data_IF_909901963943
#
_entry.id   IF_909901963943
#
_cell.length_a   1.000
_cell.length_b   1.000
_cell.length_c   1.000
_cell.angle_alpha   90.00
_cell.angle_beta   90.00
_cell.angle_gamma   90.00
#
_symmetry.space_group_name_H-M   'P 1'
#
loop_
_entity.id
_entity.type
_entity.pdbx_description
1 polymer ?
#
# COMPACT_ATOMS: atom_id res chain seq x y z
N UNK A 1 9.01 10.99 -4.60
CA UNK A 1 10.18 11.50 -4.76
C UNK A 1 11.14 10.72 -5.97
N UNK A 2 10.31 11.94 -7.32
CA UNK A 2 10.15 11.48 -8.41
C UNK A 2 11.81 11.77 -9.15
N UNK A 3 12.43 12.06 -8.65
CA UNK A 3 14.28 12.92 -9.37
C UNK A 3 14.93 11.50 -8.29
N UNK A 4 14.74 10.42 -7.98
CA UNK A 4 15.53 9.49 -7.12
C UNK A 4 14.98 7.72 -8.39
N UNK A 5 16.09 7.10 -8.60
CA UNK A 5 16.00 5.74 -9.18
C UNK A 5 14.56 4.74 -8.64
N UNK A 6 14.06 3.90 -8.99
CA UNK A 6 13.08 3.11 -8.02
C UNK A 6 14.21 2.18 -6.73
N UNK A 7 15.38 1.54 -7.49
CA UNK A 7 16.06 0.74 -6.19
C UNK A 7 16.44 2.03 -5.31
N UNK A 8 16.90 3.44 -5.39
CA UNK A 8 17.03 4.48 -4.36
C UNK A 8 15.56 5.03 -3.53
N UNK A 9 14.63 4.89 -4.13
CA UNK A 9 13.23 5.20 -3.36
C UNK A 9 13.05 3.25 -2.67
N UNK A 10 13.29 2.51 -3.22
CA UNK A 10 13.05 1.28 -2.02
C UNK A 10 14.26 1.26 -0.88
N UNK A 11 15.43 1.67 -1.31
CA UNK A 11 16.24 1.99 -0.27
C UNK A 11 15.64 3.07 1.05
N UNK A 12 15.12 4.15 1.12
CA UNK A 12 14.64 4.81 1.92
C UNK A 12 13.43 4.22 2.49
N UNK A 13 13.44 3.12 2.15
CA UNK A 13 12.46 2.25 3.14
C UNK A 13 12.95 1.28 4.53
N UNK A 14 14.57 1.39 4.26
CA UNK A 14 15.20 0.48 5.51
C UNK A 14 15.39 1.68 6.40
N UNK A 15 15.29 1.23 7.63
CA UNK A 15 15.37 1.90 8.61
C UNK A 15 17.08 1.07 9.40
N UNK A 16 17.48 2.46 10.73
CA UNK A 16 18.60 1.81 11.24
C UNK A 16 19.78 1.84 10.48
N UNK A 17 19.92 2.66 9.23
CA UNK A 17 21.03 2.61 8.53
C UNK A 17 22.24 3.06 8.92
N UNK A 18 23.36 2.54 9.87
CA UNK A 18 24.36 2.90 10.56
C UNK A 18 25.11 3.79 10.03
N UNK A 19 25.44 4.30 8.58
CA UNK A 19 25.73 4.87 7.92
C UNK A 19 25.09 6.79 8.35
N UNK A 20 24.04 6.78 9.01
CA UNK A 20 23.31 7.66 9.49
C UNK A 20 23.83 8.33 10.67
N UNK A 21 25.23 7.90 10.90
CA UNK A 21 26.02 8.21 12.39
C UNK A 21 27.03 8.76 11.69
N UNK A 22 27.26 10.11 12.23
CA UNK A 22 28.43 11.10 11.94
C UNK A 22 29.39 10.65 12.00
N UNK A 23 30.33 9.41 13.55
CA UNK A 23 31.04 8.64 13.59
C UNK A 23 31.37 7.34 12.80
N UNK A 24 29.84 6.73 12.16
CA UNK A 24 30.27 5.45 11.51
C UNK A 24 30.42 5.80 9.90
N UNK A 25 29.98 6.99 9.73
CA UNK A 25 29.70 7.79 8.21
C UNK A 25 31.23 7.97 7.50
N UNK A 26 32.41 7.80 8.26
CA UNK A 26 33.39 8.48 8.31
C UNK A 26 34.57 6.96 8.31
N UNK A 27 33.86 5.58 8.53
CA UNK A 27 34.78 4.43 8.39
C UNK A 27 33.99 3.73 7.61
N UNK A 28 34.19 3.59 6.03
CA UNK A 28 33.53 2.61 5.21
C UNK A 28 33.13 1.22 5.46
N UNK A 29 33.96 0.63 5.70
CA UNK A 29 33.62 -0.77 6.19
C UNK A 29 32.88 -0.34 7.05
N UNK A 30 32.31 0.31 8.35
CA UNK A 30 31.01 -0.37 9.24
C UNK A 30 29.80 -0.51 8.25
N UNK A 31 29.67 0.58 7.18
CA UNK A 31 28.05 0.54 6.74
C UNK A 31 27.90 -0.09 5.38
N UNK A 32 29.11 -0.48 4.85
CA UNK A 32 28.98 -1.20 3.40
C UNK A 32 28.51 -2.28 3.19
N UNK A 33 28.43 -3.10 4.31
CA UNK A 33 27.86 -4.76 4.60
C UNK A 33 26.76 -4.47 4.48
N UNK A 34 25.67 -3.45 5.80
CA UNK A 34 24.34 -3.25 5.75
C UNK A 34 23.39 -2.55 4.40
N UNK A 35 24.51 -1.86 3.40
CA UNK A 35 23.85 -1.17 2.09
C UNK A 35 23.64 -2.22 1.14
N UNK A 36 24.86 -2.85 1.02
CA UNK A 36 23.96 -4.34 0.49
C UNK A 36 23.32 -5.12 0.91
N UNK A 37 22.85 -5.20 2.41
CA UNK A 37 21.94 -5.91 2.79
C UNK A 37 20.42 -5.41 2.21
N UNK A 38 20.72 -4.02 2.54
CA UNK A 38 19.68 -3.07 2.04
C UNK A 38 19.32 -3.24 0.52
N UNK A 39 20.18 -3.13 -0.13
CA UNK A 39 20.31 -3.06 -1.58
C UNK A 39 19.57 -4.71 -2.01
N UNK A 40 19.98 -5.28 -1.52
CA UNK A 40 19.67 -7.15 -2.11
C UNK A 40 18.20 -7.45 -1.52
N UNK A 41 17.62 -7.16 -0.39
CA UNK A 41 16.08 -6.70 0.06
C UNK A 41 15.91 -5.72 -0.80
N UNK A 42 16.14 -5.00 -1.00
CA UNK A 42 15.43 -3.99 -2.84
C UNK A 42 15.28 -4.91 -3.93
N UNK A 43 16.07 -5.18 -3.93
CA UNK A 43 16.12 -6.16 -5.13
C UNK A 43 15.48 -7.35 -5.05
N UNK A 44 14.96 -7.98 -4.30
CA UNK A 44 14.33 -9.00 -3.67
C UNK A 44 12.54 -8.61 -3.43
N UNK A 45 12.49 -7.54 -2.65
CA UNK A 45 11.04 -6.93 -3.22
C UNK A 45 10.93 -6.51 -4.88
N UNK A 46 11.75 -5.92 -5.40
CA UNK A 46 11.43 -5.40 -6.44
C UNK A 46 11.07 -6.88 -7.45
N UNK A 47 11.91 -7.60 -7.16
CA UNK A 47 11.34 -9.41 -8.03
C UNK A 47 9.85 -9.79 -7.63
N UNK A 48 9.72 -9.48 -6.34
CA UNK A 48 8.40 -10.49 -6.04
C UNK A 48 6.89 -9.23 -6.50
N UNK A 49 7.07 -8.17 -6.79
CA UNK A 49 6.24 -7.17 -7.75
C UNK A 49 6.25 -7.33 -9.01
N UNK A 50 7.25 -7.56 -9.61
CA UNK A 50 7.58 -8.07 -10.79
C UNK A 50 8.27 -6.57 -11.74
N UNK A 51 9.02 -5.91 -10.68
CA UNK A 51 9.33 -4.37 -10.90
C UNK A 51 10.96 -4.45 -11.02
N UNK A 52 11.73 -5.28 -11.80
CA UNK A 52 12.98 -5.43 -11.22
C UNK A 52 13.61 -4.67 -12.60
N UNK A 53 12.51 -4.92 -13.94
CA UNK A 53 13.33 -3.89 -15.02
C UNK A 53 13.07 -2.56 -14.76
N UNK A 54 12.36 -2.16 -13.28
CA UNK A 54 12.22 -0.85 -13.41
C UNK A 54 13.37 -0.01 -13.22
N UNK A 55 14.40 -1.05 -12.25
CA UNK A 55 14.74 -0.72 -10.52
C UNK A 55 15.90 0.42 -11.20
N UNK A 56 16.47 0.78 -12.72
CA UNK A 56 17.72 2.06 -13.08
C UNK A 56 16.44 3.30 -12.98
N UNK A 57 15.30 2.84 -13.27
CA UNK A 57 14.40 4.20 -14.04
C UNK A 57 13.99 5.25 -12.68
N UNK A 58 13.66 6.24 -13.08
CA UNK A 58 13.42 7.35 -12.11
C UNK A 58 11.89 7.25 -11.97
N UNK A 59 11.91 7.01 -10.59
CA UNK A 59 10.15 7.23 -10.06
C UNK A 59 9.46 7.89 -10.66
N UNK A 60 9.99 9.41 -11.06
CA UNK A 60 8.57 9.89 -11.93
C UNK A 60 8.28 9.77 -12.92
N UNK A 61 8.89 8.31 -13.96
CA UNK A 61 8.67 7.88 -14.99
C UNK A 61 7.49 6.46 -15.38
N UNK A 62 7.36 6.33 -13.58
CA UNK A 62 6.55 4.84 -13.38
C UNK A 62 4.81 5.71 -13.74
N UNK A 63 4.08 4.56 -13.98
CA UNK A 63 2.67 4.70 -14.24
C UNK A 63 1.60 4.83 -12.83
N UNK A 64 1.15 5.17 -12.86
CA UNK A 64 0.41 5.55 -11.23
C UNK A 64 0.54 4.64 -10.19
N UNK A 65 0.03 3.28 -10.81
CA UNK A 65 0.09 1.73 -10.82
C UNK A 65 1.26 1.44 -10.52
N UNK A 66 1.96 1.17 -11.27
CA UNK A 66 3.83 0.93 -11.08
C UNK A 66 3.87 1.99 -9.45
N UNK A 67 3.72 3.15 -9.50
CA UNK A 67 3.96 3.44 -8.35
C UNK A 67 3.46 3.05 -7.37
N UNK A 68 2.13 3.00 -7.08
CA UNK A 68 1.63 1.66 -6.11
C UNK A 68 2.45 0.77 -5.61
N UNK A 69 2.86 -0.32 -6.48
CA UNK A 69 3.65 -1.14 -6.44
C UNK A 69 4.52 -0.79 -5.84
N UNK A 70 5.68 0.27 -6.04
CA UNK A 70 6.78 0.54 -5.55
C UNK A 70 6.50 1.31 -3.84
N UNK A 71 5.12 1.53 -3.61
CA UNK A 71 4.89 2.27 -2.27
C UNK A 71 5.00 1.27 -1.19
N UNK A 72 4.10 0.17 -1.91
CA UNK A 72 3.80 -1.33 -1.59
C UNK A 72 5.15 -1.95 -1.16
N UNK A 73 5.78 -2.12 -1.75
CA UNK A 73 7.56 -3.00 -1.90
C UNK A 73 8.29 -2.01 -0.62
N UNK A 74 8.51 -0.78 -1.24
CA UNK A 74 9.00 0.22 -0.03
C UNK A 74 8.71 0.16 1.38
N UNK A 75 6.84 -0.38 2.07
CA UNK A 75 6.26 -0.33 3.07
C UNK A 75 7.37 -2.00 3.91
N UNK A 76 7.34 -3.03 2.79
CA UNK A 76 7.86 -4.12 3.51
C UNK A 76 9.45 -3.86 3.58
N UNK A 77 10.04 -3.02 3.21
CA UNK A 77 11.86 -2.99 3.57
C UNK A 77 12.27 -2.89 4.67
N UNK A 78 11.14 -3.06 5.93
CA UNK A 78 11.60 -3.44 7.09
C UNK A 78 11.14 -4.41 7.97
N UNK A 79 10.39 -5.12 6.71
CA UNK A 79 10.47 -6.98 7.29
C UNK A 79 8.68 -6.54 7.94
N UNK A 80 7.74 -5.62 8.16
CA UNK A 80 7.13 -5.47 9.12
C UNK A 80 5.88 -6.66 9.55
N UNK A 81 5.66 -6.60 10.65
CA UNK A 81 4.43 -7.45 11.23
C UNK A 81 3.00 -6.95 10.60
N UNK A 82 2.79 -5.66 10.58
CA UNK A 82 1.70 -5.26 10.25
C UNK A 82 2.14 -3.69 9.08
N UNK A 83 0.93 -3.97 7.86
CA UNK A 83 1.08 -2.86 6.79
C UNK A 83 -0.27 -2.01 6.61
N UNK A 84 -0.10 -1.40 6.85
CA UNK A 84 -1.36 -0.19 6.56
C UNK A 84 -1.42 0.50 5.17
N UNK A 85 -2.22 0.19 4.70
CA UNK A 85 -2.66 0.87 3.11
C UNK A 85 -4.04 1.85 2.95
N UNK A 86 -3.03 2.89 2.52
CA UNK A 86 -4.54 4.04 2.72
C UNK A 86 -4.81 4.06 0.72
N UNK A 87 -6.13 3.77 0.26
CA UNK A 87 -6.67 3.69 -0.80
C UNK A 87 -5.93 2.55 -2.17
N UNK A 88 -5.11 1.68 -1.64
CA UNK A 88 -4.17 0.93 -2.40
C UNK A 88 -4.65 0.64 -4.03
N UNK A 89 -5.68 0.77 -4.12
CA UNK A 89 -6.65 0.55 -5.68
C UNK A 89 -6.61 1.81 -6.24
N UNK A 90 -6.99 2.73 -5.57
CA UNK A 90 -7.43 4.34 -6.32
C UNK A 90 -6.69 4.83 -6.98
N UNK A 91 -7.13 4.58 -8.24
CA UNK A 91 -6.74 5.29 -9.87
C UNK A 91 -5.98 4.39 -10.54
N UNK A 92 -6.10 3.18 -10.05
CA UNK A 92 -5.64 1.97 -10.65
C UNK A 92 -6.49 1.40 -11.62
N UNK A 93 -5.23 0.68 -12.79
CA UNK A 93 -6.57 -0.07 -13.97
C UNK A 93 -6.69 -1.49 -13.58
N UNK A 94 -7.95 -2.37 -13.85
CA UNK A 94 -8.43 -3.86 -13.55
C UNK A 94 -7.59 -4.41 -13.38
N UNK A 95 -6.75 -4.98 -14.27
CA UNK A 95 -5.33 -5.73 -14.09
C UNK A 95 -4.09 -5.72 -13.49
N UNK A 96 -4.01 -4.60 -13.19
CA UNK A 96 -2.79 -4.06 -12.23
C UNK A 96 -3.53 -3.82 -10.79
N UNK A 97 -4.82 -4.07 -10.38
CA UNK A 97 -5.95 -4.33 -9.01
C UNK A 97 -5.78 -5.83 -9.03
N UNK A 98 -5.87 -6.68 -9.95
CA UNK A 98 -5.59 -7.63 -9.17
C UNK A 98 -4.40 -8.02 -8.78
N UNK A 99 -3.38 -7.49 -9.30
CA UNK A 99 -1.96 -7.95 -8.93
C UNK A 99 -1.72 -7.66 -7.57
N UNK A 100 -2.28 -6.11 -7.86
CA UNK A 100 -2.13 -5.64 -5.70
C UNK A 100 -2.66 -6.39 -5.13
N UNK A 101 -4.11 -6.73 -5.12
CA UNK A 101 -5.08 -7.96 -4.68
C UNK A 101 -4.26 -9.43 -4.35
N UNK A 102 -3.68 -9.82 -5.26
CA UNK A 102 -2.54 -10.56 -4.86
C UNK A 102 -1.15 -10.51 -4.35
N UNK A 103 -0.82 -9.43 -3.88
CA UNK A 103 0.18 -9.24 -2.94
C UNK A 103 -0.31 -9.31 -1.55
N UNK A 104 -1.61 -8.14 -1.40
CA UNK A 104 -2.00 -8.08 0.19
C UNK A 104 -2.21 -9.89 0.22
N UNK A 105 -3.11 -10.11 -0.65
CA UNK A 105 -3.25 -11.99 -0.31
C UNK A 105 -1.62 -12.73 -0.04
N UNK A 106 -1.01 -12.64 -0.30
CA UNK A 106 0.37 -12.75 -0.32
C UNK A 106 0.87 -12.62 0.79
N UNK A 107 0.57 -10.97 1.74
CA UNK A 107 1.33 -10.87 2.61
C UNK A 107 -0.17 -11.42 4.04
N UNK A 108 -0.64 -11.33 3.92
CA UNK A 108 -1.69 -12.58 4.72
C UNK A 108 -1.31 -13.90 4.76
N UNK A 109 -1.41 -14.33 3.78
CA UNK A 109 -0.65 -15.87 4.30
C UNK A 109 0.72 -15.81 4.37
N UNK A 110 1.57 -15.03 4.79
CA UNK A 110 2.55 -15.16 5.22
C UNK A 110 2.47 -14.81 6.66
N UNK A 111 1.36 -14.64 7.31
CA UNK A 111 0.92 -14.54 8.83
C UNK A 111 1.03 -12.44 9.03
N UNK A 112 1.48 -12.12 7.89
CA UNK A 112 1.00 -10.37 8.67
C UNK A 112 -0.24 -10.26 8.44
N UNK A 113 -0.27 -8.95 9.48
CA UNK A 113 -1.63 -8.71 9.62
C UNK A 113 -1.37 -7.21 8.50
N UNK A 114 -2.94 -7.27 7.70
CA UNK A 114 -2.68 -5.77 6.56
C UNK A 114 -3.85 -5.04 7.04
N UNK A 115 -3.78 -3.76 7.30
CA UNK A 115 -4.97 -2.88 7.42
C UNK A 115 -5.14 -1.87 6.15
N UNK A 116 -5.95 -1.98 5.36
CA UNK A 116 -6.23 -1.07 4.28
C UNK A 116 -7.44 -0.17 4.73
N UNK A 117 -7.66 1.27 3.83
CA UNK A 117 -9.13 1.69 3.78
C UNK A 117 -8.73 1.33 2.49
N UNK A 118 -10.39 1.61 2.42
CA UNK A 118 -11.47 1.43 0.72
C UNK A 118 -12.38 1.68 0.99
N UNK A 119 -13.35 2.32 -0.21
CA UNK A 119 -14.28 2.68 -0.66
C UNK A 119 -15.35 1.25 -1.38
N UNK A 120 -14.40 0.99 -2.10
CA UNK A 120 -14.58 -0.68 -3.24
C UNK A 120 -15.19 -1.71 -2.02
N UNK A 121 -16.51 -1.68 -2.29
CA UNK A 121 -17.23 -2.56 -1.39
C UNK A 121 -16.78 -4.16 -2.10
N UNK A 122 -16.73 -4.09 -3.54
CA UNK A 122 -15.77 -5.85 -4.40
C UNK A 122 -15.04 -6.01 -3.34
N UNK A 123 -13.70 -4.86 -3.85
CA UNK A 123 -12.31 -4.94 -2.90
C UNK A 123 -12.20 -5.23 -1.27
N UNK A 124 -13.20 -4.83 -1.20
CA UNK A 124 -13.95 -5.47 0.92
C UNK A 124 -13.68 -6.78 1.11
N UNK A 125 -15.00 -7.05 -0.08
CA UNK A 125 -15.07 -8.47 0.05
C UNK A 125 -14.20 -9.49 -0.05
N UNK A 126 -13.44 -9.31 -1.28
CA UNK A 126 -12.72 -10.11 -1.69
C UNK A 126 -11.43 -10.03 -1.21
N UNK A 127 -11.17 -9.70 -0.14
CA UNK A 127 -9.59 -9.36 0.67
C UNK A 127 -9.70 -9.10 1.88
N UNK A 128 -11.06 -9.15 3.00
CA UNK A 128 -11.01 -8.99 4.50
C UNK A 128 -11.04 -9.99 4.97
N UNK A 129 -11.02 -10.38 6.12
CA UNK A 129 -11.48 -11.24 7.11
C UNK A 129 -12.59 -10.45 8.15
N UNK A 130 -12.41 -9.04 8.26
CA UNK A 130 -13.17 -8.40 9.39
C UNK A 130 -13.06 -6.77 8.94
N UNK A 131 -14.35 -6.36 9.07
CA UNK A 131 -14.38 -4.66 8.40
C UNK A 131 -14.74 -3.83 9.49
N UNK A 132 -14.19 -2.82 9.48
CA UNK A 132 -14.61 -1.87 10.52
C UNK A 132 -15.29 -0.64 9.56
N UNK A 133 -16.53 -0.20 9.44
CA UNK A 133 -17.16 0.95 8.91
C UNK A 133 -17.19 2.08 9.43
N UNK A 134 -16.89 2.85 9.10
CA UNK A 134 -16.40 4.64 9.73
C UNK A 134 -17.00 5.59 9.10
N UNK A 135 -18.26 6.44 9.24
CA UNK A 135 -18.91 7.46 8.94
C UNK A 135 -19.05 8.82 10.11
N UNK A 136 -19.08 9.87 9.46
CA UNK A 136 -18.40 11.43 10.06
C UNK A 136 -17.80 10.85 11.45
N UNK A 137 -16.84 10.46 10.94
CA UNK A 137 -15.38 10.62 12.33
C UNK A 137 -15.70 9.37 13.57
N UNK A 138 -17.16 8.58 13.73
CA UNK A 138 -17.54 7.79 14.06
C UNK A 138 -17.63 5.81 13.72
N UNK A 139 -17.36 4.88 14.41
CA UNK A 139 -17.30 3.74 14.18
C UNK A 139 -19.40 3.50 14.01
N UNK A 140 -19.57 3.03 12.77
CA UNK A 140 -21.00 2.31 12.41
C UNK A 140 -21.49 1.16 12.94
N UNK A 141 -20.13 0.39 12.19
CA UNK A 141 -20.65 -1.18 11.90
C UNK A 141 -19.29 -1.82 12.34
N UNK A 142 -19.35 -2.92 12.75
CA UNK A 142 -18.02 -3.89 12.38
C UNK A 142 -18.50 -5.04 12.39
N UNK A 143 -18.05 -6.11 11.64
CA UNK A 143 -18.43 -7.62 11.15
C UNK A 143 -17.47 -8.21 10.35
N UNK A 144 -17.94 -9.37 9.48
CA UNK A 144 -17.41 -9.59 8.52
C UNK A 144 -18.08 -9.46 7.41
N UNK A 145 -17.04 -8.88 6.38
CA UNK A 145 -17.88 -8.73 5.18
C UNK A 145 -18.91 -8.87 4.42
N UNK A 146 -20.00 -10.15 4.79
CA UNK A 146 -20.90 -10.45 4.18
C UNK A 146 -22.17 -9.78 5.42
N UNK A 147 -21.82 -9.52 6.66
CA UNK A 147 -22.49 -8.76 7.49
C UNK A 147 -22.40 -7.47 7.40
N UNK A 148 -21.52 -7.02 7.02
CA UNK A 148 -21.73 -5.46 6.13
C UNK A 148 -22.38 -5.22 5.40
N UNK A 149 -22.47 -6.02 4.34
CA UNK A 149 -22.96 -6.00 2.93
C UNK A 149 -24.41 -6.25 3.48
N UNK A 150 -24.79 -6.71 4.32
CA UNK A 150 -26.33 -6.70 4.63
C UNK A 150 -26.73 -5.78 5.86
N UNK A 151 -25.86 -5.01 6.07
CA UNK A 151 -26.23 -3.99 7.71
C UNK A 151 -26.77 -2.84 7.11
N UNK A 152 -28.40 -2.55 7.26
CA UNK A 152 -29.04 -1.44 7.17
C UNK A 152 -28.39 0.21 7.36
N UNK A 153 -27.56 -0.13 7.92
CA UNK A 153 -27.04 1.55 8.64
C UNK A 153 -26.06 1.91 7.79
N UNK A 154 -25.32 0.54 7.76
CA UNK A 154 -24.00 0.85 6.43
C UNK A 154 -24.69 1.27 4.94
N UNK A 155 -25.80 0.83 4.41
CA UNK A 155 -26.47 0.73 3.22
C UNK A 155 -26.92 2.10 3.00
N UNK A 156 -27.69 2.60 4.51
CA UNK A 156 -28.16 3.78 4.33
C UNK A 156 -27.23 4.91 4.47
N UNK A 157 -26.02 4.70 5.05
CA UNK A 157 -25.02 5.25 5.09
C UNK A 157 -24.21 5.77 3.96
N UNK A 158 -24.23 4.36 2.96
CA UNK A 158 -23.36 4.72 1.47
C UNK A 158 -24.25 5.21 0.77
N UNK A 159 -26.07 4.64 0.39
CA UNK A 159 -26.39 5.75 -0.62
C UNK A 159 -26.77 6.75 -0.35
N UNK A 160 -26.85 7.18 1.09
CA UNK A 160 -27.06 8.67 1.43
C UNK A 160 -25.90 9.98 0.66
N UNK A 161 -24.96 8.91 0.33
CA UNK A 161 -24.05 9.95 0.08
C UNK A 161 -23.74 9.97 -1.49
N UNK A 162 -24.56 9.13 -1.89
CA UNK A 162 -25.02 8.98 -3.89
C UNK A 162 -26.05 10.21 -3.68
N UNK A 163 -26.78 10.48 -2.91
CA UNK A 163 -28.05 11.17 -3.17
C UNK A 163 -28.09 12.50 -3.03
N UNK A 164 -26.70 13.21 -1.84
CA UNK A 164 -26.35 14.51 -2.03
C UNK A 164 -25.34 14.88 -2.65
N UNK A 165 -24.80 14.02 -3.85
CA UNK A 165 -23.86 14.05 -5.13
C UNK A 165 -25.03 14.27 -6.25
N UNK A 166 -26.18 13.63 -6.71
CA UNK A 166 -26.94 13.72 -7.51
C UNK A 166 -27.39 15.14 -7.60
N UNK A 167 -27.63 15.56 -6.27
CA UNK A 167 -28.01 17.12 -5.92
C UNK A 167 -27.63 18.31 -6.62
N UNK A 168 -26.26 18.26 -6.70
CA UNK A 168 -25.47 19.06 -7.09
C UNK A 168 -25.11 19.12 -8.06
N UNK A 169 -25.56 18.09 -9.53
CA UNK A 169 -24.95 17.94 -10.55
C UNK A 169 -26.28 18.64 -11.78
N UNK A 170 -27.23 18.75 -11.07
CA UNK A 170 -28.40 19.42 -12.03
C UNK A 170 -28.45 21.15 -12.14
N UNK A 171 -27.59 21.92 -11.22
CA UNK A 171 -27.48 23.45 -10.88
C UNK A 171 -26.10 24.23 -11.76
N UNK A 172 -25.89 23.66 -13.09
CA UNK A 172 -24.41 24.13 -14.21
C UNK A 172 -25.57 23.98 -15.60
#
# INVERSE_FOLDING_TARGET
LSRMTVVDNMKLGATGQRGESFWASLVSGLWRGQESEVEARADELLDRFNMTHMREEFAGTLSGGQRKLIEMARALMTDPKIVMLDEPMAGVNPALTQSLLGHVKGLRAEGRTVIFVEHDMDVVRDISDWVVVMAEGSIIAEGTPDDIASNNQVIDAYLGKHHDADLFEDEE
#
